data_IF_336834650963
#
_entry.id   IF_336834650963
#
_cell.length_a   1.000
_cell.length_b   1.000
_cell.length_c   1.000
_cell.angle_alpha   90.00
_cell.angle_beta   90.00
_cell.angle_gamma   90.00
#
_symmetry.space_group_name_H-M   'P 1'
#
loop_
_entity.id
_entity.type
_entity.pdbx_description
1 polymer ?
#
# COMPACT_ATOMS: atom_id res chain seq x y z
N UNK A 1 -19.80 -27.54 40.49
CA UNK A 1 -18.57 -27.43 39.78
C UNK A 1 -18.91 -27.31 38.06
N UNK A 2 -18.04 -26.23 37.87
CA UNK A 2 -17.99 -26.11 36.38
C UNK A 2 -16.73 -26.16 35.55
N UNK A 3 -17.11 -27.01 33.97
CA UNK A 3 -16.29 -27.61 33.34
C UNK A 3 -15.71 -25.81 31.91
N UNK A 4 -14.54 -25.36 32.31
CA UNK A 4 -14.28 -24.93 31.34
C UNK A 4 -12.87 -25.68 30.13
N UNK A 5 -12.97 -24.91 29.36
CA UNK A 5 -12.14 -25.22 28.25
C UNK A 5 -10.96 -24.40 28.13
N UNK A 6 -9.58 -25.23 28.27
CA UNK A 6 -8.10 -24.47 28.32
C UNK A 6 -8.14 -24.72 26.38
N UNK A 7 -7.15 -23.66 25.55
CA UNK A 7 -7.05 -24.20 24.98
C UNK A 7 -5.56 -24.85 24.87
N UNK A 8 -4.99 -26.23 24.14
CA UNK A 8 -4.02 -26.79 23.92
C UNK A 8 -3.38 -26.63 22.54
N UNK A 9 -2.23 -27.19 22.48
CA UNK A 9 -1.26 -27.30 21.42
C UNK A 9 -2.52 -28.41 20.70
N UNK A 10 -3.13 -28.61 19.53
CA UNK A 10 -3.39 -29.84 18.70
C UNK A 10 -2.79 -31.06 19.11
N UNK A 11 -1.28 -31.20 18.72
CA UNK A 11 -0.22 -32.12 18.95
C UNK A 11 -0.11 -32.74 20.43
N UNK A 12 -0.63 -32.28 21.12
CA UNK A 12 -0.69 -32.45 22.52
C UNK A 12 -1.91 -32.93 23.17
N UNK A 13 -2.95 -33.41 22.60
CA UNK A 13 -4.24 -33.23 22.78
C UNK A 13 -4.38 -34.79 23.83
N UNK A 14 -3.83 -35.58 23.01
CA UNK A 14 -3.81 -37.03 23.46
C UNK A 14 -3.13 -37.28 24.86
N UNK A 15 -2.07 -36.30 25.49
CA UNK A 15 -1.84 -36.12 26.58
C UNK A 15 -2.63 -36.28 27.84
N UNK A 16 -3.92 -35.21 27.55
CA UNK A 16 -5.32 -35.09 28.29
C UNK A 16 -6.05 -36.11 28.16
N UNK A 17 -6.04 -36.58 29.96
CA UNK A 17 -7.35 -37.43 30.26
C UNK A 17 -7.99 -36.59 31.07
N UNK A 18 -8.92 -37.54 31.61
CA UNK A 18 -9.65 -37.42 32.98
C UNK A 18 -8.96 -37.51 34.17
N UNK A 19 -9.23 -35.72 34.71
CA UNK A 19 -8.64 -35.88 36.08
C UNK A 19 -9.37 -36.30 37.04
N UNK A 20 -8.46 -36.82 37.90
CA UNK A 20 -8.87 -37.57 39.08
C UNK A 20 -10.16 -36.98 40.27
N UNK A 21 -9.95 -35.54 39.81
CA UNK A 21 -11.50 -34.50 40.77
C UNK A 21 -12.38 -34.82 40.39
N UNK A 22 -12.98 -35.41 38.92
CA UNK A 22 -13.78 -35.29 38.46
C UNK A 22 -14.70 -36.90 39.34
N UNK A 23 -15.70 -36.40 39.92
CA UNK A 23 -16.74 -37.17 41.09
C UNK A 23 -17.37 -37.73 40.00
N UNK A 24 -18.31 -37.11 39.12
CA UNK A 24 -19.48 -37.20 38.55
C UNK A 24 -19.03 -37.88 36.50
N UNK A 25 -19.04 -39.08 35.94
CA UNK A 25 -18.86 -39.05 34.61
C UNK A 25 -19.87 -38.83 33.86
N UNK A 26 -21.28 -38.33 34.19
CA UNK A 26 -22.19 -38.31 33.32
C UNK A 26 -21.61 -36.64 32.76
N UNK A 27 -21.53 -36.09 33.87
CA UNK A 27 -20.69 -34.87 33.64
C UNK A 27 -19.58 -34.24 32.92
N UNK A 28 -18.96 -34.94 33.26
CA UNK A 28 -17.96 -35.32 32.46
C UNK A 28 -17.53 -35.50 30.63
N UNK A 29 -19.03 -36.62 30.11
CA UNK A 29 -18.81 -36.94 29.25
C UNK A 29 -19.91 -36.34 28.33
N UNK A 30 -20.75 -35.09 29.27
CA UNK A 30 -21.29 -34.39 28.80
C UNK A 30 -20.59 -32.99 28.41
N UNK A 31 -19.27 -32.72 29.42
CA UNK A 31 -18.57 -31.33 28.74
C UNK A 31 -17.74 -31.79 27.55
N UNK A 32 -17.04 -32.85 27.75
CA UNK A 32 -16.82 -33.62 26.38
C UNK A 32 -17.56 -33.25 25.03
N UNK A 33 -18.64 -33.87 24.89
CA UNK A 33 -19.83 -33.41 23.85
C UNK A 33 -20.06 -32.35 24.29
N UNK A 34 -20.43 -31.35 24.92
CA UNK A 34 -20.47 -29.73 24.30
C UNK A 34 -19.21 -29.08 24.64
N UNK A 35 -18.15 -29.46 24.12
CA UNK A 35 -16.53 -28.83 23.94
C UNK A 35 -16.86 -28.59 22.49
N UNK A 36 -16.54 -26.61 22.47
CA UNK A 36 -16.53 -26.09 21.14
C UNK A 36 -15.75 -26.41 19.95
N UNK A 37 -14.24 -26.87 20.31
CA UNK A 37 -13.35 -26.95 19.72
C UNK A 37 -12.41 -28.46 20.15
N UNK A 38 -13.12 -29.88 19.42
CA UNK A 38 -12.53 -30.98 20.58
C UNK A 38 -10.97 -31.07 19.63
N UNK A 39 -10.30 -30.33 18.58
CA UNK A 39 -9.15 -30.23 17.99
C UNK A 39 -7.87 -29.43 18.69
N UNK A 40 -8.61 -28.14 19.29
CA UNK A 40 -7.76 -27.78 20.30
C UNK A 40 -8.46 -27.43 21.78
N UNK A 41 -9.44 -27.61 22.06
CA UNK A 41 -9.74 -27.21 23.70
C UNK A 41 -9.86 -28.24 24.28
N UNK A 42 -9.31 -28.54 25.49
CA UNK A 42 -9.60 -29.77 26.67
C UNK A 42 -10.49 -29.20 27.63
N UNK A 43 -11.93 -29.99 28.32
CA UNK A 43 -11.87 -29.68 29.43
C UNK A 43 -11.45 -29.71 30.79
N UNK A 44 -11.42 -29.06 31.45
CA UNK A 44 -10.84 -29.04 32.89
C UNK A 44 -11.91 -28.47 34.05
N UNK A 45 -12.08 -28.86 34.79
CA UNK A 45 -13.06 -28.96 35.88
C UNK A 45 -12.50 -27.85 37.25
N UNK A 46 -13.59 -26.69 37.48
CA UNK A 46 -13.03 -25.71 38.75
C UNK A 46 -14.15 -26.57 39.50
N UNK A 47 -13.48 -27.00 40.99
CA UNK A 47 -13.95 -26.96 42.08
C UNK A 47 -14.16 -25.81 42.81
N UNK A 48 -15.08 -24.87 43.47
CA UNK A 48 -15.38 -23.80 44.39
C UNK A 48 -14.66 -22.70 43.79
N UNK A 49 -14.63 -21.30 44.29
CA UNK A 49 -13.69 -20.21 44.27
C UNK A 49 -12.47 -20.47 44.36
N UNK A 50 -11.68 -20.93 44.68
CA UNK A 50 -10.20 -21.26 44.65
C UNK A 50 -9.86 -21.39 43.66
N UNK A 51 -10.21 -22.38 42.72
CA UNK A 51 -10.14 -22.29 41.28
C UNK A 51 -10.32 -21.56 40.03
N UNK A 52 -11.84 -20.83 40.45
CA UNK A 52 -12.14 -19.62 40.15
C UNK A 52 -11.02 -18.53 40.20
N UNK A 53 -10.13 -18.42 41.36
CA UNK A 53 -9.38 -17.21 41.70
C UNK A 53 -8.06 -17.37 40.82
N UNK A 54 -7.86 -18.85 41.41
CA UNK A 54 -6.51 -19.25 39.89
C UNK A 54 -6.69 -18.93 38.62
N UNK A 55 -8.15 -18.64 38.33
CA UNK A 55 -8.34 -18.52 37.00
C UNK A 55 -8.11 -17.35 36.42
N UNK A 56 -8.28 -16.35 36.66
CA UNK A 56 -8.81 -15.17 37.22
C UNK A 56 -7.51 -14.54 37.00
N UNK A 57 -6.16 -14.80 38.33
CA UNK A 57 -5.04 -14.17 38.22
C UNK A 57 -4.10 -15.09 36.87
N UNK A 58 -4.40 -16.21 35.86
CA UNK A 58 -3.89 -16.88 35.06
C UNK A 58 -4.47 -15.92 33.63
N UNK A 59 -5.47 -15.34 33.44
CA UNK A 59 -6.18 -14.94 32.37
C UNK A 59 -5.75 -12.90 32.56
N UNK A 60 -5.60 -12.62 33.70
CA UNK A 60 -4.59 -11.70 33.87
C UNK A 60 -3.90 -11.57 33.48
N UNK A 61 -2.45 -12.53 34.16
CA UNK A 61 -1.38 -12.78 33.56
C UNK A 61 -1.35 -12.66 31.95
N UNK A 62 -2.10 -13.61 30.98
CA UNK A 62 -2.07 -13.92 29.80
C UNK A 62 -2.56 -12.43 29.20
N UNK A 63 -3.46 -11.53 29.60
CA UNK A 63 -3.65 -10.73 29.06
C UNK A 63 -2.49 -9.37 29.08
N UNK A 64 -2.02 -9.54 29.90
CA UNK A 64 -0.96 -8.56 29.99
C UNK A 64 0.53 -8.87 29.53
N UNK A 65 1.14 -10.39 29.01
CA UNK A 65 2.00 -10.91 28.01
C UNK A 65 1.41 -10.61 26.92
N UNK A 66 -0.09 -10.42 26.49
CA UNK A 66 -0.98 -9.96 25.19
C UNK A 66 -0.58 -8.54 25.05
N UNK A 67 -1.00 -7.74 26.25
CA UNK A 67 -0.49 -6.26 25.97
C UNK A 67 1.00 -6.17 25.59
N UNK A 68 2.06 -6.71 26.19
CA UNK A 68 3.36 -6.20 25.88
C UNK A 68 3.61 -6.88 24.49
N UNK A 69 3.11 -7.96 24.21
CA UNK A 69 3.16 -8.43 22.39
C UNK A 69 2.73 -7.45 21.64
N UNK A 70 1.33 -6.82 21.99
CA UNK A 70 1.01 -5.57 21.23
C UNK A 70 1.79 -4.68 21.22
N UNK A 71 2.77 -3.94 22.23
CA UNK A 71 3.22 -2.92 22.00
C UNK A 71 4.29 -2.74 21.55
N UNK A 72 5.06 -4.33 21.29
CA UNK A 72 6.05 -4.89 21.03
C UNK A 72 6.01 -4.57 19.38
N UNK A 73 4.91 -5.19 18.69
CA UNK A 73 4.23 -5.03 17.32
C UNK A 73 3.70 -3.43 16.95
N UNK A 74 3.02 -2.68 18.02
CA UNK A 74 3.43 -1.65 17.48
C UNK A 74 4.79 -0.86 17.53
N UNK A 75 5.39 -0.93 18.35
CA UNK A 75 6.91 -0.43 18.04
C UNK A 75 7.72 -0.75 16.80
N UNK A 76 7.58 -2.19 16.66
CA UNK A 76 7.97 -2.55 15.22
C UNK A 76 7.28 -2.10 13.80
N UNK A 77 6.60 -1.75 14.07
CA UNK A 77 6.03 -1.21 13.02
C UNK A 77 5.95 0.03 12.84
N UNK A 78 6.07 1.03 13.83
CA UNK A 78 6.68 2.48 14.19
C UNK A 78 8.49 2.56 13.34
N UNK A 79 8.78 1.44 13.65
CA UNK A 79 9.86 1.51 12.99
C UNK A 79 10.22 1.20 11.80
N UNK A 80 9.74 0.41 11.17
CA UNK A 80 9.32 0.11 9.53
C UNK A 80 8.81 1.21 9.06
N UNK A 81 7.57 2.09 9.55
CA UNK A 81 7.11 3.25 9.16
C UNK A 81 8.58 4.59 8.32
N UNK A 82 9.15 4.48 10.00
CA UNK A 82 10.42 5.46 10.58
C UNK A 82 11.38 5.18 9.17
N UNK A 83 11.78 3.80 8.87
CA UNK A 83 12.39 3.41 8.20
C UNK A 83 12.43 3.44 6.76
N UNK A 84 10.84 3.65 6.46
CA UNK A 84 10.41 3.73 5.18
C UNK A 84 10.07 5.13 4.87
N UNK A 85 9.73 5.59 5.54
CA UNK A 85 9.84 7.47 5.39
C UNK A 85 11.84 8.64 4.94
N UNK A 86 12.38 7.99 5.99
CA UNK A 86 13.66 8.41 6.09
C UNK A 86 14.60 8.40 5.05
N UNK A 87 14.85 6.72 5.12
CA UNK A 87 15.49 5.82 3.95
C UNK A 87 14.98 5.39 2.47
N UNK A 88 13.94 4.56 2.96
CA UNK A 88 13.55 3.94 1.72
C UNK A 88 13.09 4.77 0.60
N UNK A 89 12.27 5.58 0.94
CA UNK A 89 11.64 6.94 -0.03
C UNK A 89 12.68 7.86 -0.73
N UNK A 90 13.52 8.21 0.22
CA UNK A 90 14.58 9.30 -0.22
C UNK A 90 15.93 8.91 -1.24
N UNK A 91 15.85 7.26 -0.99
CA UNK A 91 16.55 6.17 -1.71
C UNK A 91 15.99 6.10 -3.45
N UNK A 92 14.71 5.76 -3.27
CA UNK A 92 13.88 5.75 -4.23
C UNK A 92 13.97 6.95 -4.81
N UNK A 93 14.01 8.23 -4.51
CA UNK A 93 13.77 9.39 -5.07
C UNK A 93 15.09 9.59 -6.11
N UNK A 94 16.52 9.46 -5.02
CA UNK A 94 17.56 9.26 -5.79
C UNK A 94 18.06 8.56 -6.36
N UNK A 95 17.50 6.66 -6.61
CA UNK A 95 17.39 6.51 -7.63
C UNK A 95 17.18 6.62 -9.20
N UNK A 96 15.50 7.01 -8.53
CA UNK A 96 14.86 7.67 -10.09
C UNK A 96 15.71 8.79 -10.58
N UNK A 97 16.38 9.77 -10.01
CA UNK A 97 17.12 11.04 -10.63
C UNK A 97 18.46 10.29 -11.29
N UNK A 98 18.80 9.34 -10.60
CA UNK A 98 20.34 9.31 -11.49
C UNK A 98 19.65 8.34 -12.42
N UNK A 99 18.62 7.68 -12.12
CA UNK A 99 18.31 6.59 -13.78
C UNK A 99 17.77 7.87 -15.10
N UNK A 100 16.83 8.79 -14.77
CA UNK A 100 16.82 9.92 -16.00
C UNK A 100 18.08 10.76 -15.86
N UNK A 101 19.40 10.49 -15.16
CA UNK A 101 20.52 11.61 -15.53
C UNK A 101 21.61 10.17 -16.51
N UNK A 102 21.39 8.81 -16.21
CA UNK A 102 22.02 8.15 -16.89
C UNK A 102 21.15 7.94 -18.42
N UNK A 103 20.22 7.37 -17.99
CA UNK A 103 19.14 7.63 -19.59
C UNK A 103 19.70 8.73 -20.20
N UNK A 104 19.67 10.16 -19.82
CA UNK A 104 19.88 11.12 -20.80
C UNK A 104 21.74 10.72 -21.03
N UNK A 105 22.29 10.41 -20.25
CA UNK A 105 23.64 10.17 -20.54
C UNK A 105 24.16 9.26 -21.87
N UNK A 106 23.28 8.26 -21.86
CA UNK A 106 23.54 7.28 -22.64
C UNK A 106 22.90 7.79 -24.49
N UNK A 107 21.55 8.52 -24.10
CA UNK A 107 21.27 9.37 -25.21
C UNK A 107 22.36 10.12 -25.92
N UNK A 108 22.83 11.12 -25.25
CA UNK A 108 24.00 11.97 -25.75
C UNK A 108 24.85 10.92 -26.32
N UNK A 109 25.92 9.79 -25.70
CA UNK A 109 25.82 8.65 -26.48
C UNK A 109 25.81 8.42 -27.92
N UNK A 110 24.42 7.95 -27.61
CA UNK A 110 23.91 7.39 -29.00
C UNK A 110 23.78 8.52 -30.03
N UNK A 111 23.54 9.67 -29.89
CA UNK A 111 23.63 10.68 -30.82
C UNK A 111 25.10 10.72 -31.59
N UNK A 112 25.69 10.31 -30.59
CA UNK A 112 27.35 10.47 -31.17
C UNK A 112 27.85 9.07 -31.91
N UNK A 113 27.16 8.02 -31.60
CA UNK A 113 27.44 6.80 -32.12
C UNK A 113 27.72 6.58 -33.51
N UNK A 114 27.22 7.60 -34.68
CA UNK A 114 27.60 7.62 -35.85
C UNK A 114 29.12 8.37 -35.57
N UNK A 115 29.59 9.41 -34.96
CA UNK A 115 31.02 9.74 -34.75
C UNK A 115 31.95 8.17 -34.64
N UNK A 116 31.29 7.50 -33.84
CA UNK A 116 32.35 6.40 -33.34
C UNK A 116 32.45 5.15 -33.99
N UNK A 117 31.33 4.77 -34.81
CA UNK A 117 31.28 3.60 -35.57
C UNK A 117 31.16 3.59 -37.09
N UNK A 118 32.33 3.56 -37.62
CA UNK A 118 32.80 3.90 -39.62
C UNK A 118 31.50 3.27 -40.20
N UNK A 119 31.05 2.55 -39.48
CA UNK A 119 29.69 1.47 -40.45
C UNK A 119 29.08 2.12 -40.56
N UNK A 120 28.70 2.94 -39.06
CA UNK A 120 27.19 3.75 -39.22
C UNK A 120 27.18 4.96 -39.95
N UNK A 121 28.72 5.94 -39.80
CA UNK A 121 28.87 6.64 -41.43
C UNK A 121 28.33 6.57 -42.42
N UNK A 122 28.73 5.40 -42.98
CA UNK A 122 28.87 4.97 -44.44
C UNK A 122 27.41 4.44 -45.10
N UNK A 123 26.71 3.94 -43.79
CA UNK A 123 25.25 3.34 -44.20
C UNK A 123 24.25 4.53 -44.78
N UNK A 124 23.92 4.34 -45.98
CA UNK A 124 22.27 5.27 -46.06
C UNK A 124 21.72 5.41 -44.70
N UNK A 125 20.69 6.30 -44.95
CA UNK A 125 19.72 6.21 -43.58
C UNK A 125 18.59 4.71 -44.11
N UNK A 126 18.51 3.82 -43.04
CA UNK A 126 17.54 3.92 -42.93
C UNK A 126 16.26 3.85 -42.92
N UNK A 127 14.82 3.31 -43.70
CA UNK A 127 13.42 3.81 -43.69
C UNK A 127 13.13 3.99 -42.25
N UNK A 128 13.43 2.88 -41.40
CA UNK A 128 13.08 3.26 -39.82
C UNK A 128 13.65 4.60 -39.18
N UNK A 129 15.14 5.04 -39.67
CA UNK A 129 15.56 6.29 -39.31
C UNK A 129 14.87 7.59 -39.81
N UNK A 130 14.55 7.33 -41.23
CA UNK A 130 13.83 8.36 -41.97
C UNK A 130 12.38 8.81 -40.70
N UNK A 131 11.63 7.10 -40.90
CA UNK A 131 10.14 7.13 -40.36
C UNK A 131 10.27 8.12 -38.61
N UNK A 132 11.19 7.49 -37.60
CA UNK A 132 11.66 8.22 -36.77
C UNK A 132 12.33 9.73 -36.76
N UNK A 133 12.73 10.32 -37.42
CA UNK A 133 13.09 11.36 -37.96
C UNK A 133 11.77 12.21 -38.23
N UNK A 134 10.99 12.14 -39.08
CA UNK A 134 9.34 12.94 -39.25
C UNK A 134 8.72 12.45 -38.24
N UNK A 135 8.70 11.81 -37.31
CA UNK A 135 8.25 11.80 -36.00
C UNK A 135 8.69 13.02 -35.01
N UNK A 136 9.74 13.07 -34.82
CA UNK A 136 11.12 13.67 -34.02
C UNK A 136 10.55 15.29 -34.58
N UNK A 137 10.84 15.34 -35.32
CA UNK A 137 9.96 16.99 -36.43
C UNK A 137 8.67 17.77 -36.23
N UNK A 138 7.75 16.14 -36.20
CA UNK A 138 6.57 16.58 -35.96
C UNK A 138 5.81 17.07 -34.58
N UNK A 139 7.44 16.53 -33.55
CA UNK A 139 6.94 16.57 -32.10
C UNK A 139 7.69 18.08 -31.79
N UNK A 140 8.78 18.41 -32.31
CA UNK A 140 9.65 19.50 -32.43
C UNK A 140 8.50 21.05 -33.14
N UNK A 141 7.85 20.76 -34.32
CA UNK A 141 7.04 21.33 -34.60
C UNK A 141 6.15 21.54 -33.54
N UNK A 142 5.35 20.39 -33.42
CA UNK A 142 4.21 20.69 -31.90
C UNK A 142 4.93 21.14 -30.74
N UNK A 143 5.96 21.36 -30.07
CA UNK A 143 6.40 22.10 -29.05
C UNK A 143 6.83 23.32 -29.65
N UNK A 144 7.59 23.72 -30.70
CA UNK A 144 7.78 24.96 -31.02
C UNK A 144 6.38 25.63 -31.68
N UNK A 145 5.25 25.47 -32.03
CA UNK A 145 3.86 26.09 -32.51
C UNK A 145 3.40 27.04 -31.59
N UNK A 146 3.01 28.64 -31.46
CA UNK A 146 2.80 29.24 -30.89
C UNK A 146 1.29 28.68 -31.00
N UNK A 147 0.77 27.82 -29.40
CA UNK A 147 -0.48 27.30 -28.89
C UNK A 147 -0.23 25.67 -28.73
N UNK A 148 0.93 25.31 -29.14
CA UNK A 148 1.41 23.55 -28.59
C UNK A 148 1.61 24.01 -27.26
N UNK A 149 3.12 23.02 -27.00
CA UNK A 149 3.42 23.42 -25.74
C UNK A 149 3.60 24.82 -25.00
N UNK A 150 3.63 25.97 -26.13
CA UNK A 150 3.54 27.13 -25.50
C UNK A 150 1.95 27.36 -24.72
N UNK A 151 1.00 26.97 -25.30
CA UNK A 151 -0.42 26.63 -24.68
C UNK A 151 -0.22 26.26 -23.59
N UNK A 152 0.37 25.09 -22.98
CA UNK A 152 0.45 23.88 -21.91
C UNK A 152 1.90 25.51 -20.83
N UNK A 153 2.35 25.86 -21.31
CA UNK A 153 3.40 27.20 -21.05
C UNK A 153 2.02 28.10 -20.24
N UNK A 154 1.37 28.71 -21.27
CA UNK A 154 0.58 29.99 -20.70
C UNK A 154 -0.17 29.47 -19.92
N UNK A 155 -0.82 28.54 -20.14
CA UNK A 155 -2.09 27.75 -19.02
C UNK A 155 -1.12 27.45 -17.59
N UNK A 156 -0.04 27.32 -17.65
CA UNK A 156 0.90 26.94 -15.97
C UNK A 156 1.15 27.97 -15.76
N UNK A 157 1.35 29.32 -16.56
CA UNK A 157 1.82 30.80 -15.59
C UNK A 157 0.31 30.81 -15.20
N UNK A 158 -0.87 30.72 -16.05
CA UNK A 158 -1.91 31.30 -15.39
C UNK A 158 -2.82 30.53 -13.98
N UNK A 159 -1.81 28.78 -14.04
CA UNK A 159 -2.38 28.30 -12.79
C UNK A 159 -1.84 28.63 -11.77
N UNK A 160 -0.11 29.26 -12.20
CA UNK A 160 0.76 29.64 -11.02
C UNK A 160 0.39 30.90 -10.47
N UNK A 161 -0.36 31.41 -11.17
CA UNK A 161 -0.74 33.03 -10.88
C UNK A 161 -1.99 32.68 -9.96
N UNK A 162 -2.91 31.79 -10.40
CA UNK A 162 -4.41 31.12 -9.35
C UNK A 162 -3.62 30.58 -8.15
N UNK A 163 -2.56 29.65 -8.10
CA UNK A 163 -2.22 29.37 -7.01
C UNK A 163 -1.77 30.46 -6.19
N UNK A 164 -0.97 31.15 -6.99
CA UNK A 164 -0.65 32.34 -5.96
C UNK A 164 -1.56 33.42 -5.38
N UNK A 165 -2.53 33.47 -6.27
CA UNK A 165 -3.69 34.15 -5.36
C UNK A 165 -4.62 33.29 -4.38
N UNK A 166 -4.56 31.92 -4.74
CA UNK A 166 -5.65 31.54 -3.72
C UNK A 166 -4.45 30.92 -2.35
N UNK A 167 -3.20 31.36 -2.18
CA UNK A 167 -2.12 31.45 -1.18
C UNK A 167 -1.97 32.31 -0.04
N UNK A 168 -2.14 33.89 -0.92
CA UNK A 168 -2.39 34.86 -0.76
C UNK A 168 -3.80 35.00 -0.39
N UNK A 169 -5.09 34.78 -0.78
CA UNK A 169 -5.99 34.45 -0.28
C UNK A 169 -6.09 33.91 1.53
N UNK A 170 -5.82 32.86 1.17
CA UNK A 170 -5.46 31.99 2.59
C UNK A 170 -4.75 32.92 3.41
N UNK A 171 -3.44 33.09 3.28
CA UNK A 171 -2.76 34.19 4.30
C UNK A 171 -3.62 35.55 4.55
N UNK A 172 -4.38 36.05 3.84
CA UNK A 172 -5.49 37.03 4.36
C UNK A 172 -6.69 36.74 5.26
N UNK A 173 -7.10 35.46 4.98
CA UNK A 173 -8.06 34.85 5.83
C UNK A 173 -7.44 34.43 7.61
N UNK A 174 -6.15 33.94 7.76
CA UNK A 174 -5.64 33.64 9.07
C UNK A 174 -5.35 35.32 9.62
N UNK A 175 -5.74 36.12 9.29
CA UNK A 175 -5.88 37.21 10.14
C UNK A 175 -6.30 36.86 11.09
N UNK A 176 -5.98 37.42 12.46
CA UNK A 176 -6.86 37.25 13.78
C UNK A 176 -8.25 37.61 14.07
N UNK A 177 -8.98 36.59 13.56
CA UNK A 177 -10.37 37.21 13.49
C UNK A 177 -11.40 36.61 12.00
N UNK A 178 -10.90 35.71 11.37
CA UNK A 178 -11.20 35.05 10.27
C UNK A 178 -12.08 33.69 10.95
N UNK A 179 -13.15 33.57 10.82
CA UNK A 179 -13.98 32.37 11.32
C UNK A 179 -13.34 30.80 10.76
N UNK A 180 -12.40 30.82 11.97
CA UNK A 180 -12.04 28.85 11.87
C UNK A 180 -13.05 28.36 11.72
N UNK A 181 -12.65 27.41 10.20
CA UNK A 181 -13.78 26.32 10.12
C UNK A 181 -13.72 24.93 11.39
N UNK A 182 -14.00 25.40 12.80
CA UNK A 182 -13.78 24.13 13.64
C UNK A 182 -14.89 23.45 13.14
N UNK A 183 -14.48 22.17 13.17
CA UNK A 183 -15.03 20.95 12.78
C UNK A 183 -16.27 20.74 13.50
N UNK A 184 -17.66 21.00 13.56
CA UNK A 184 -18.45 21.34 13.90
C UNK A 184 -19.23 19.89 14.31
N UNK A 185 -18.56 18.66 13.91
CA UNK A 185 -19.20 17.53 13.86
C UNK A 185 -18.28 16.21 13.77
N UNK A 186 -17.21 16.23 14.56
CA UNK A 186 -15.99 14.76 14.72
C UNK A 186 -16.60 13.79 14.27
N UNK A 187 -17.86 13.79 15.19
CA UNK A 187 -18.43 11.80 14.36
C UNK A 187 -18.51 11.85 13.53
N UNK A 188 -19.55 12.80 12.69
CA UNK A 188 -19.85 12.94 10.80
C UNK A 188 -18.91 12.75 10.32
N UNK A 189 -17.60 13.73 11.08
CA UNK A 189 -16.11 13.58 10.04
C UNK A 189 -15.63 12.34 10.22
N UNK A 190 -15.91 11.28 11.21
CA UNK A 190 -15.29 10.38 11.38
C UNK A 190 -15.97 9.09 10.51
N UNK A 191 -17.22 9.54 10.23
CA UNK A 191 -18.20 8.44 9.72
C UNK A 191 -18.11 9.21 8.19
N UNK A 192 -17.75 9.99 7.65
CA UNK A 192 -17.23 9.98 6.17
C UNK A 192 -15.89 9.14 5.75
N UNK A 193 -14.82 9.84 6.85
CA UNK A 193 -13.68 8.67 7.20
C UNK A 193 -13.45 7.62 6.49
N UNK A 194 -14.47 7.05 7.67
CA UNK A 194 -14.89 5.48 7.48
C UNK A 194 -15.23 4.64 6.31
N UNK A 195 -16.30 5.84 5.63
CA UNK A 195 -17.12 5.30 4.46
C UNK A 195 -15.78 5.78 3.35
N UNK A 196 -15.17 6.70 3.09
CA UNK A 196 -13.85 6.75 2.61
C UNK A 196 -13.14 5.73 2.03
N UNK A 197 -12.75 5.48 3.64
CA UNK A 197 -11.44 4.25 3.87
C UNK A 197 -12.59 2.45 3.04
N UNK A 198 -13.20 2.86 2.96
CA UNK A 198 -14.18 1.30 2.55
C UNK A 198 -14.38 1.38 1.46
N UNK A 199 -14.65 2.51 0.72
CA UNK A 199 -14.46 3.14 -1.12
C UNK A 199 -13.09 2.97 -1.42
N UNK A 200 -12.05 3.13 -0.26
CA UNK A 200 -10.51 3.29 -1.06
C UNK A 200 -10.07 1.61 -1.20
N UNK A 201 -10.90 0.95 -0.62
CA UNK A 201 -10.43 -0.48 -0.34
C UNK A 201 -10.96 -1.14 -1.18
N UNK A 202 -12.56 -0.94 -1.87
CA UNK A 202 -13.10 -0.96 -3.19
C UNK A 202 -12.20 -1.12 -3.79
N UNK A 203 -12.35 0.22 -4.31
CA UNK A 203 -11.47 0.80 -5.05
C UNK A 203 -10.55 0.03 -5.63
N UNK A 204 -9.35 -0.38 -4.36
CA UNK A 204 -8.17 -0.77 -4.71
C UNK A 204 -8.38 -2.35 -4.79
N UNK A 205 -9.50 -2.94 -4.58
CA UNK A 205 -10.15 -4.13 -5.07
C UNK A 205 -9.98 -3.89 -6.06
N UNK A 206 -10.88 -3.52 -6.86
CA UNK A 206 -11.82 -3.56 -8.37
C UNK A 206 -10.33 -3.12 -9.61
N UNK A 207 -9.61 -2.19 -8.85
CA UNK A 207 -7.98 -1.62 -9.80
C UNK A 207 -7.59 -3.01 -9.66
N UNK A 208 -7.08 -4.07 -8.75
CA UNK A 208 -6.51 -5.12 -8.66
C UNK A 208 -7.04 -6.29 -9.85
N UNK A 209 -8.36 -6.79 -9.43
CA UNK A 209 -9.15 -7.59 -10.19
C UNK A 209 -9.31 -7.01 -11.87
N UNK A 210 -9.02 -5.07 -12.28
CA UNK A 210 -9.02 -4.72 -13.38
C UNK A 210 -7.27 -5.20 -14.22
N UNK A 211 -6.51 -5.44 -13.67
CA UNK A 211 -5.19 -5.47 -13.63
C UNK A 211 -5.02 -7.14 -13.88
N UNK A 212 -5.15 -7.96 -13.34
CA UNK A 212 -5.72 -9.53 -13.55
C UNK A 212 -6.26 -9.30 -14.72
N UNK A 213 -7.45 -9.19 -14.58
CA UNK A 213 -8.33 -9.69 -16.19
C UNK A 213 -7.68 -8.91 -17.19
N UNK A 214 -6.90 -7.65 -17.15
CA UNK A 214 -6.34 -7.00 -17.91
C UNK A 214 -5.24 -8.10 -18.74
N UNK A 215 -4.47 -8.76 -17.61
CA UNK A 215 -2.75 -9.22 -17.67
C UNK A 215 -3.19 -10.78 -18.25
N UNK A 216 -4.80 -11.32 -17.63
CA UNK A 216 -5.76 -12.57 -17.86
C UNK A 216 -5.72 -12.74 -19.24
N UNK A 217 -6.03 -11.46 -20.00
CA UNK A 217 -6.75 -11.30 -21.26
C UNK A 217 -5.64 -11.12 -22.11
N UNK A 218 -4.93 -10.57 -21.78
CA UNK A 218 -3.38 -10.43 -22.67
C UNK A 218 -2.87 -11.56 -22.70
N UNK A 219 -3.09 -12.88 -22.29
CA UNK A 219 -2.33 -13.86 -22.07
C UNK A 219 -3.61 -14.78 -23.01
N UNK A 220 -4.76 -14.65 -23.17
CA UNK A 220 -5.85 -15.35 -23.84
C UNK A 220 -6.03 -14.68 -25.38
N UNK A 221 -5.36 -13.46 -25.61
CA UNK A 221 -5.49 -12.55 -26.65
C UNK A 221 -3.59 -13.07 -27.26
N UNK A 222 -2.47 -13.99 -26.81
CA UNK A 222 -1.64 -14.26 -27.27
C UNK A 222 -0.64 -12.55 -26.70
N UNK A 223 -1.17 -12.12 -26.69
CA UNK A 223 0.45 -10.52 -26.67
C UNK A 223 1.35 -10.82 -25.50
N UNK A 224 2.55 -11.03 -26.26
CA UNK A 224 3.51 -10.97 -24.65
C UNK A 224 3.64 -9.77 -24.01
N UNK A 225 3.73 -10.52 -22.22
CA UNK A 225 3.49 -9.84 -20.80
C UNK A 225 4.41 -8.96 -20.95
N UNK A 226 5.31 -8.05 -22.37
CA UNK A 226 6.35 -7.06 -22.32
C UNK A 226 6.08 -5.57 -22.82
N UNK A 227 5.31 -5.56 -23.95
CA UNK A 227 4.67 -4.46 -24.12
C UNK A 227 4.04 -3.85 -23.21
N UNK A 228 2.70 -4.55 -22.49
CA UNK A 228 2.19 -3.99 -21.31
C UNK A 228 2.98 -3.05 -20.21
N UNK A 229 3.99 -3.50 -19.59
CA UNK A 229 4.70 -2.89 -18.32
C UNK A 229 5.62 -1.62 -19.27
N UNK A 230 5.75 -1.39 -20.22
CA UNK A 230 6.04 0.18 -20.71
C UNK A 230 4.88 0.75 -20.67
N UNK A 231 3.75 0.64 -21.03
CA UNK A 231 2.41 1.53 -21.54
C UNK A 231 2.26 1.86 -19.90
N UNK A 232 1.83 0.88 -18.81
CA UNK A 232 1.27 1.25 -17.65
C UNK A 232 1.82 2.18 -16.84
N UNK A 233 3.70 2.14 -16.69
CA UNK A 233 4.61 2.59 -15.75
C UNK A 233 4.64 4.04 -16.70
N UNK A 234 4.34 4.48 -17.66
CA UNK A 234 4.05 6.18 -18.58
C UNK A 234 2.58 6.38 -17.47
N UNK A 235 2.03 5.78 -17.75
CA UNK A 235 0.73 6.04 -17.09
C UNK A 235 0.38 5.79 -15.39
N UNK A 236 1.41 5.65 -14.79
CA UNK A 236 1.40 5.84 -13.30
C UNK A 236 2.64 6.92 -12.73
N UNK A 237 3.52 7.31 -13.79
CA UNK A 237 4.12 8.29 -13.41
C UNK A 237 3.39 9.39 -12.94
N UNK A 238 2.12 9.71 -13.85
CA UNK A 238 1.68 10.65 -13.64
C UNK A 238 1.24 10.88 -12.24
N UNK A 239 0.34 9.59 -11.40
CA UNK A 239 -0.02 9.42 -10.68
C UNK A 239 0.95 9.35 -8.74
N UNK A 240 1.74 9.06 -9.24
CA UNK A 240 2.83 9.23 -8.14
C UNK A 240 3.23 10.37 -7.91
N UNK A 241 3.27 11.51 -8.35
CA UNK A 241 3.39 13.03 -8.17
C UNK A 241 3.19 13.59 -7.49
N UNK A 242 1.53 13.75 -7.28
CA UNK A 242 0.60 14.29 -6.48
C UNK A 242 0.27 13.98 -4.85
N UNK A 243 1.43 13.13 -4.37
CA UNK A 243 1.66 12.61 -2.91
C UNK A 243 2.59 12.94 -1.98
N UNK A 244 3.34 13.89 -2.58
CA UNK A 244 4.35 14.56 -1.79
C UNK A 244 4.20 15.88 -1.97
#
# INVERSE_FOLDING_TARGET
QHYFYNLVDPAQIHLYGRPPNATNDALWQKAVNENPDPTCHVPVIATGFEDLQKRVEAQTQQAAEQQQKIKDLQTRISALVQRHQLSNASRLQRAAALQTQLTHRVLKLVQHLHLLIPALRSSALRPEEEALRTALEEIDEEVRRPGGTGRIRGKLNELWALVGAVTAARERDRRPGGVEWTVVDEDGLAQIAQILAEEQAGLAHLTKLLQKDLKDLAVVLGKDPKEYDSDMMSSTATFRGSTL
#
